data_IF_669293210768
#
_entry.id   IF_669293210768
#
_cell.length_a   1.000
_cell.length_b   1.000
_cell.length_c   1.000
_cell.angle_alpha   90.00
_cell.angle_beta   90.00
_cell.angle_gamma   90.00
#
_symmetry.space_group_name_H-M   'P 1'
#
loop_
_entity.id
_entity.type
_entity.pdbx_description
1 polymer ?
#
# COMPACT_ATOMS: atom_id res chain seq x y z
N UNK A 1 -15.59 14.11 -38.50
CA UNK A 1 -15.62 12.93 -37.71
C UNK A 1 -14.89 12.46 -37.28
N UNK A 2 -13.33 13.57 -37.34
CA UNK A 2 -12.13 12.81 -36.47
C UNK A 2 -12.20 13.15 -35.39
N UNK A 3 -12.42 13.93 -34.53
CA UNK A 3 -12.51 14.15 -33.62
C UNK A 3 -13.61 13.36 -32.32
N UNK A 4 -14.96 12.76 -32.81
CA UNK A 4 -15.19 11.98 -32.39
C UNK A 4 -15.00 10.84 -32.05
N UNK A 5 -13.94 9.93 -32.67
CA UNK A 5 -13.21 8.76 -32.74
C UNK A 5 -12.08 8.91 -32.00
N UNK A 6 -11.71 9.90 -31.77
CA UNK A 6 -10.59 10.31 -30.62
C UNK A 6 -10.71 9.95 -29.45
N UNK A 7 -12.35 10.72 -29.04
CA UNK A 7 -12.53 10.98 -27.52
C UNK A 7 -13.54 9.17 -27.27
N UNK A 8 -13.72 8.29 -28.43
CA UNK A 8 -13.95 7.23 -27.95
C UNK A 8 -13.24 6.26 -27.78
N UNK A 9 -11.87 6.69 -28.68
CA UNK A 9 -10.86 5.61 -28.53
C UNK A 9 -10.19 6.24 -27.28
N UNK A 10 -10.11 7.34 -26.45
CA UNK A 10 -9.40 7.26 -25.02
C UNK A 10 -10.60 6.70 -24.16
N UNK A 11 -11.96 6.93 -24.57
CA UNK A 11 -12.50 6.17 -23.87
C UNK A 11 -12.53 4.57 -23.39
N UNK A 12 -12.21 4.43 -24.60
CA UNK A 12 -12.01 3.07 -24.90
C UNK A 12 -10.70 2.52 -24.40
N UNK A 13 -9.82 3.49 -24.45
CA UNK A 13 -8.46 3.16 -23.49
C UNK A 13 -8.60 2.94 -22.28
N UNK A 14 -9.26 3.90 -21.64
CA UNK A 14 -9.55 4.24 -19.76
C UNK A 14 -10.05 2.80 -19.45
N UNK A 15 -11.21 2.30 -20.10
CA UNK A 15 -11.78 1.37 -20.04
C UNK A 15 -11.15 0.10 -19.94
N UNK A 16 -10.14 -0.14 -21.13
CA UNK A 16 -9.45 -1.19 -20.76
C UNK A 16 -7.90 -1.38 -19.69
N UNK A 17 -7.47 -0.10 -19.32
CA UNK A 17 -6.84 0.22 -18.11
C UNK A 17 -7.25 0.06 -16.75
N UNK A 18 -8.68 0.49 -16.61
CA UNK A 18 -9.43 0.37 -15.37
C UNK A 18 -9.25 -1.32 -15.57
N UNK A 19 -9.58 -2.07 -16.80
CA UNK A 19 -9.48 -3.74 -16.49
C UNK A 19 -8.91 -4.10 -15.92
N UNK A 20 -7.44 -4.22 -16.55
CA UNK A 20 -5.89 -4.30 -15.77
C UNK A 20 -5.63 -4.40 -14.49
N UNK A 21 -6.27 -2.33 -14.28
CA UNK A 21 -5.35 -2.40 -12.69
C UNK A 21 -6.53 -3.91 -11.88
N UNK A 22 -8.06 -3.91 -12.24
CA UNK A 22 -8.81 -4.21 -11.48
C UNK A 22 -8.27 -6.04 -11.54
N UNK A 23 -7.86 -6.50 -12.74
CA UNK A 23 -7.14 -7.93 -12.69
C UNK A 23 -6.04 -8.12 -11.73
N UNK A 24 -5.05 -6.68 -11.76
CA UNK A 24 -3.75 -6.73 -10.99
C UNK A 24 -4.01 -7.21 -9.69
N UNK A 25 -5.33 -6.13 -9.26
CA UNK A 25 -5.88 -5.91 -7.96
C UNK A 25 -6.75 -7.16 -7.36
N UNK A 26 -7.55 -7.99 -8.14
CA UNK A 26 -8.12 -9.32 -7.85
C UNK A 26 -6.61 -10.21 -7.90
N UNK A 27 -5.07 -10.27 -8.77
CA UNK A 27 -4.49 -11.34 -8.08
C UNK A 27 -3.23 -10.49 -6.75
N UNK A 28 -3.09 -9.85 -6.90
CA UNK A 28 -2.57 -8.61 -5.19
C UNK A 28 -3.53 -9.35 -4.29
N UNK A 29 -4.89 -8.99 -4.17
CA UNK A 29 -5.75 -9.38 -3.06
C UNK A 29 -5.49 -11.24 -2.22
N UNK A 30 -5.28 -11.84 -3.55
CA UNK A 30 -4.74 -13.36 -2.96
C UNK A 30 -3.47 -12.94 -2.42
N UNK A 31 -2.73 -13.19 -3.15
CA UNK A 31 -1.30 -12.61 -2.85
C UNK A 31 -0.34 -11.96 -1.87
N UNK A 32 -0.68 -10.80 -1.87
CA UNK A 32 -0.17 -9.51 -0.91
C UNK A 32 -1.16 -9.80 0.47
N UNK A 33 -2.00 -10.21 1.26
CA UNK A 33 -2.39 -10.69 2.23
C UNK A 33 -1.93 -11.24 2.60
N UNK A 34 -1.34 -12.55 2.54
CA UNK A 34 -0.65 -13.73 2.76
C UNK A 34 0.88 -12.78 3.25
N UNK A 35 1.17 -12.40 2.11
CA UNK A 35 2.70 -11.89 2.34
C UNK A 35 2.64 -10.52 3.56
N UNK A 36 1.95 -10.24 3.16
CA UNK A 36 1.84 -9.17 4.63
C UNK A 36 1.62 -10.00 5.97
N UNK A 37 0.56 -10.72 6.06
CA UNK A 37 0.76 -11.16 7.27
C UNK A 37 1.53 -11.97 7.55
N UNK A 38 2.31 -12.41 6.96
CA UNK A 38 3.76 -13.24 7.01
C UNK A 38 4.59 -12.28 7.45
N UNK A 39 5.04 -11.35 6.80
CA UNK A 39 5.47 -10.17 6.95
C UNK A 39 5.36 -9.25 9.01
N UNK A 40 4.21 -9.35 8.86
CA UNK A 40 3.91 -8.73 10.58
C UNK A 40 4.35 -9.42 11.46
N UNK A 41 4.01 -10.87 11.23
CA UNK A 41 4.68 -12.44 12.11
C UNK A 41 5.98 -11.87 12.51
N UNK A 42 7.03 -12.35 11.33
CA UNK A 42 8.36 -11.73 11.33
C UNK A 42 8.72 -10.50 12.28
N UNK A 43 8.13 -9.30 11.69
CA UNK A 43 8.15 -7.57 12.58
C UNK A 43 8.18 -7.67 14.01
N UNK A 44 6.99 -8.76 13.96
CA UNK A 44 7.07 -8.90 15.36
C UNK A 44 7.58 -9.96 16.38
N UNK A 45 8.26 -10.82 15.55
CA UNK A 45 9.26 -11.94 16.11
C UNK A 45 10.68 -11.06 16.35
N UNK A 46 11.04 -10.55 15.63
CA UNK A 46 12.62 -9.65 15.65
C UNK A 46 12.35 -8.53 16.30
N UNK A 47 11.04 -7.44 16.75
CA UNK A 47 11.27 -6.78 17.85
C UNK A 47 11.03 -7.53 19.29
N UNK A 48 10.74 -8.39 19.59
CA UNK A 48 10.83 -9.31 20.68
C UNK A 48 11.77 -9.82 20.91
N UNK A 49 12.57 -10.55 19.88
CA UNK A 49 13.97 -10.93 19.94
C UNK A 49 15.00 -9.37 19.78
N UNK A 50 14.75 -8.36 19.71
CA UNK A 50 16.17 -7.55 19.92
C UNK A 50 15.95 -7.09 21.35
N UNK A 51 14.09 -6.73 21.80
CA UNK A 51 13.99 -6.58 23.03
C UNK A 51 14.99 -7.59 24.04
N UNK A 52 15.04 -8.84 23.87
CA UNK A 52 15.46 -9.57 24.80
C UNK A 52 17.02 -9.62 24.90
N UNK A 53 17.60 -9.42 23.74
CA UNK A 53 18.93 -8.85 23.53
C UNK A 53 19.22 -7.62 23.87
N UNK A 54 18.47 -6.68 24.33
CA UNK A 54 18.55 -5.07 24.68
C UNK A 54 18.68 -5.55 26.12
N UNK A 55 18.01 -6.52 27.12
CA UNK A 55 17.52 -6.70 28.15
C UNK A 55 18.66 -7.72 29.15
N UNK A 56 19.75 -8.18 28.26
CA UNK A 56 20.88 -9.22 28.87
C UNK A 56 20.48 -10.11 29.25
N UNK A 57 19.13 -10.85 28.88
CA UNK A 57 18.45 -11.93 28.82
C UNK A 57 19.49 -12.91 27.98
N UNK A 58 20.34 -13.14 27.65
CA UNK A 58 20.72 -13.44 26.16
C UNK A 58 22.18 -14.24 26.41
N UNK A 59 21.83 -15.38 27.44
CA UNK A 59 22.82 -16.40 27.93
C UNK A 59 22.51 -17.62 27.08
N UNK A 60 21.70 -17.49 26.01
CA UNK A 60 21.43 -18.43 25.39
C UNK A 60 20.62 -17.78 23.49
N UNK A 61 21.32 -16.80 23.08
CA UNK A 61 20.44 -15.92 22.19
C UNK A 61 20.81 -16.66 20.40
N UNK A 62 19.71 -16.83 19.94
CA UNK A 62 19.89 -18.31 18.69
C UNK A 62 20.05 -16.79 17.84
N UNK A 63 21.32 -16.22 17.24
CA UNK A 63 21.32 -15.13 16.47
C UNK A 63 20.98 -15.63 15.25
N UNK A 64 21.44 -16.28 14.43
CA UNK A 64 20.69 -17.18 13.46
C UNK A 64 19.44 -17.30 13.05
N UNK A 65 18.63 -17.43 14.00
CA UNK A 65 17.17 -17.56 13.94
C UNK A 65 17.14 -15.99 14.06
N UNK A 66 17.36 -14.64 14.74
CA UNK A 66 17.00 -13.16 14.07
C UNK A 66 18.01 -12.75 13.40
N UNK A 67 18.96 -13.33 12.76
CA UNK A 67 19.19 -12.62 11.22
C UNK A 67 18.42 -13.25 10.10
N UNK A 68 18.39 -14.48 10.56
CA UNK A 68 16.79 -15.03 9.43
C UNK A 68 15.42 -14.13 9.55
N UNK A 69 15.22 -14.34 10.71
CA UNK A 69 14.16 -13.45 10.55
C UNK A 69 14.27 -11.55 10.27
N UNK A 70 15.41 -11.10 10.33
CA UNK A 70 15.76 -9.43 9.64
C UNK A 70 15.65 -9.70 8.35
N UNK A 71 16.66 -10.99 7.68
CA UNK A 71 16.32 -11.63 6.03
C UNK A 71 15.08 -11.44 5.46
N UNK A 72 13.96 -12.44 5.92
CA UNK A 72 12.81 -12.53 5.83
C UNK A 72 12.06 -11.59 5.92
N UNK A 73 12.00 -10.69 6.58
CA UNK A 73 11.28 -9.02 7.20
C UNK A 73 12.00 -8.64 5.72
N UNK A 74 13.16 -8.53 5.62
CA UNK A 74 13.77 -7.55 4.47
C UNK A 74 12.96 -8.08 3.11
N UNK A 75 13.09 -8.96 3.07
CA UNK A 75 12.64 -10.16 1.59
C UNK A 75 10.87 -9.65 1.72
N UNK A 76 10.05 -9.10 2.17
CA UNK A 76 8.85 -9.02 2.31
C UNK A 76 8.48 -7.53 2.55
N UNK A 77 9.20 -6.86 3.48
CA UNK A 77 9.11 -5.62 3.24
C UNK A 77 9.39 -4.06 1.87
N UNK A 78 10.60 -5.05 1.20
CA UNK A 78 10.91 -4.49 0.00
C UNK A 78 9.91 -4.24 -1.21
N UNK A 79 9.00 -5.73 -1.43
CA UNK A 79 8.19 -5.83 -2.40
C UNK A 79 6.65 -4.71 -2.16
N UNK A 80 6.38 -4.66 -0.41
CA UNK A 80 5.40 -3.75 -0.14
C UNK A 80 5.48 -2.58 -0.24
N UNK A 81 7.17 -2.03 -0.37
CA UNK A 81 7.67 -0.92 -0.39
C UNK A 81 7.54 -0.39 -1.71
N UNK A 82 7.80 -0.91 -2.71
CA UNK A 82 8.07 -0.79 -4.56
C UNK A 82 6.35 -1.19 -5.16
N UNK A 83 5.54 -1.83 -4.78
CA UNK A 83 4.46 -1.68 -4.87
C UNK A 83 3.47 -0.48 -4.50
N UNK A 84 3.66 0.25 -3.42
CA UNK A 84 3.13 1.28 -2.73
C UNK A 84 3.99 2.30 -3.66
N UNK A 85 5.35 2.41 -3.77
CA UNK A 85 5.81 3.41 -5.22
C UNK A 85 5.33 3.07 -6.51
N UNK A 86 4.79 2.01 -7.01
CA UNK A 86 3.89 1.47 -8.15
C UNK A 86 2.90 2.16 -8.49
N UNK A 87 2.27 2.09 -6.95
CA UNK A 87 0.66 2.21 -6.81
C UNK A 87 0.72 4.22 -6.59
N UNK A 88 1.60 4.65 -6.07
CA UNK A 88 1.37 6.25 -5.63
C UNK A 88 1.62 6.92 -7.27
N UNK A 89 2.60 6.20 -8.05
CA UNK A 89 2.89 6.42 -9.38
C UNK A 89 2.06 6.41 -10.14
N UNK A 90 0.82 5.12 -9.85
CA UNK A 90 -0.35 5.10 -11.16
C UNK A 90 -1.08 6.00 -10.81
N UNK A 91 -1.32 6.21 -9.18
CA UNK A 91 -2.55 7.18 -9.20
C UNK A 91 -1.81 8.77 -9.39
N UNK A 92 -1.17 9.20 -9.35
CA UNK A 92 -0.45 10.46 -10.02
C UNK A 92 -0.58 10.69 -11.56
N UNK A 93 -0.10 9.47 -12.20
CA UNK A 93 -0.44 9.61 -13.42
C UNK A 93 -1.64 9.59 -13.78
N UNK A 94 -2.26 8.65 -13.28
CA UNK A 94 -4.26 9.19 -13.56
C UNK A 94 -4.96 10.38 -13.40
N UNK A 95 -4.47 11.17 -11.90
CA UNK A 95 -4.99 12.27 -11.50
C UNK A 95 -4.38 13.40 -12.53
N UNK A 96 -2.99 13.29 -12.88
CA UNK A 96 -2.44 14.03 -14.20
C UNK A 96 -3.06 13.95 -15.54
N UNK A 97 -3.31 12.57 -15.93
CA UNK A 97 -4.35 12.62 -17.47
C UNK A 97 -5.64 12.90 -17.10
N UNK A 98 -6.50 12.98 -15.54
CA UNK A 98 -7.45 13.54 -15.38
C UNK A 98 -7.70 15.53 -15.75
N UNK A 99 -6.84 15.38 -15.55
CA UNK A 99 -6.70 17.45 -15.32
C UNK A 99 -6.42 17.74 -16.49
N UNK A 100 -5.41 16.86 -17.57
CA UNK A 100 -5.56 17.33 -18.74
C UNK A 100 -6.71 17.07 -19.60
N UNK A 101 -7.58 16.32 -19.37
CA UNK A 101 -8.93 16.04 -19.70
C UNK A 101 -9.68 17.20 -19.73
N UNK A 102 -9.94 17.48 -18.35
CA UNK A 102 -10.29 18.85 -17.80
C UNK A 102 -10.07 19.94 -18.89
N UNK A 103 -8.50 20.56 -18.88
CA UNK A 103 -8.30 21.46 -19.66
C UNK A 103 -8.49 21.12 -21.00
N UNK A 104 -8.41 20.30 -21.72
CA UNK A 104 -8.86 19.66 -23.01
C UNK A 104 -10.78 19.76 -23.24
N UNK A 105 -11.47 19.81 -22.21
CA UNK A 105 -12.44 19.62 -22.64
C UNK A 105 -12.93 21.86 -22.36
N UNK A 106 -12.34 22.20 -21.24
CA UNK A 106 -12.41 23.63 -21.14
C UNK A 106 -12.02 24.47 -22.17
N UNK A 107 -11.07 23.57 -22.87
CA UNK A 107 -10.24 24.14 -24.22
C UNK A 107 -11.27 24.59 -25.07
N UNK A 108 -11.88 23.31 -25.48
CA UNK A 108 -12.83 22.66 -26.52
C UNK A 108 -13.79 23.58 -26.89
N UNK A 109 -14.14 24.16 -25.88
CA UNK A 109 -15.91 24.76 -25.24
C UNK A 109 -16.37 26.23 -26.48
N UNK A 110 -15.44 26.07 -27.29
CA UNK A 110 -15.54 27.65 -28.04
C UNK A 110 -16.31 27.08 -29.50
N UNK A 111 -16.46 25.28 -29.40
CA UNK A 111 -16.74 25.40 -30.98
C UNK A 111 -17.99 24.00 -31.41
N UNK A 112 -18.54 23.47 -30.05
CA UNK A 112 -19.96 22.32 -30.19
C UNK A 112 -20.47 22.10 -28.63
N UNK A 113 -21.27 22.46 -28.66
CA UNK A 113 -22.59 21.78 -27.38
C UNK A 113 -21.92 20.26 -27.31
N UNK A 114 -22.22 19.68 -28.13
CA UNK A 114 -22.73 17.41 -28.30
C UNK A 114 -20.98 16.94 -27.75
N UNK A 115 -19.73 18.05 -28.30
CA UNK A 115 -18.44 18.17 -28.06
C UNK A 115 -17.77 17.98 -26.37
N UNK A 116 -18.59 18.97 -25.84
CA UNK A 116 -18.79 19.57 -24.37
C UNK A 116 -19.32 18.31 -23.59
N UNK A 117 -20.11 18.10 -23.74
CA UNK A 117 -20.93 16.83 -22.81
C UNK A 117 -20.48 15.36 -22.98
N UNK A 118 -19.84 15.12 -24.15
CA UNK A 118 -19.29 14.10 -24.12
C UNK A 118 -17.99 14.02 -22.96
N UNK A 119 -17.24 15.07 -23.07
CA UNK A 119 -16.15 15.15 -22.92
C UNK A 119 -16.17 15.21 -21.35
N UNK A 120 -17.32 15.71 -20.99
CA UNK A 120 -17.59 15.84 -19.14
C UNK A 120 -18.13 14.74 -19.02
N UNK A 121 -18.50 13.75 -19.81
CA UNK A 121 -19.76 12.61 -19.52
C UNK A 121 -18.00 11.31 -19.43
N UNK A 122 -16.92 11.47 -20.01
CA UNK A 122 -15.72 11.25 -20.02
C UNK A 122 -14.90 11.12 -18.58
N UNK A 123 -15.34 12.76 -18.14
CA UNK A 123 -14.50 13.14 -17.05
C UNK A 123 -15.26 12.91 -15.47
N UNK A 124 -16.74 12.30 -15.31
CA UNK A 124 -17.24 12.06 -14.05
C UNK A 124 -17.25 10.76 -14.40
N UNK A 125 -17.34 9.84 -15.74
CA UNK A 125 -16.68 8.45 -16.06
C UNK A 125 -15.43 7.87 -14.88
N UNK A 126 -14.34 9.21 -15.32
CA UNK A 126 -13.54 8.69 -14.98
C UNK A 126 -13.21 9.37 -13.69
N UNK A 127 -13.74 10.22 -12.71
CA UNK A 127 -14.14 10.84 -11.69
C UNK A 127 -14.54 9.40 -10.32
N UNK A 128 -15.52 9.44 -10.92
CA UNK A 128 -16.41 8.20 -10.38
C UNK A 128 -15.52 6.54 -10.28
N UNK A 129 -14.59 6.69 -11.47
CA UNK A 129 -13.97 5.47 -10.86
C UNK A 129 -12.25 5.71 -10.92
N UNK A 130 -11.77 6.13 -9.84
CA UNK A 130 -10.77 6.01 -9.22
C UNK A 130 -9.94 4.95 -9.99
N UNK A 131 -8.62 4.97 -10.49
CA UNK A 131 -7.79 3.67 -10.60
C UNK A 131 -7.16 3.64 -9.14
N UNK A 132 -7.30 2.24 -8.56
CA UNK A 132 -6.73 2.24 -7.40
C UNK A 132 -6.21 1.13 -7.09
N UNK A 133 -4.99 0.69 -6.12
CA UNK A 133 -4.41 -0.61 -6.23
C UNK A 133 -4.78 -1.02 -5.04
N UNK A 134 -5.58 -2.52 -4.64
CA UNK A 134 -5.64 -2.76 -3.40
C UNK A 134 -5.57 -3.91 -3.18
N UNK A 135 -5.71 -5.00 -1.96
CA UNK A 135 -5.44 -6.34 -1.51
C UNK A 135 -6.71 -6.42 -1.54
N UNK A 136 -8.05 -6.15 -1.50
CA UNK A 136 -9.30 -6.63 -1.14
C UNK A 136 -9.23 -6.13 0.31
N UNK A 137 -8.91 -5.92 1.41
CA UNK A 137 -8.50 -6.05 2.48
C UNK A 137 -8.51 -4.27 2.85
N UNK A 138 -7.11 -3.86 2.03
CA UNK A 138 -6.62 -2.42 2.07
C UNK A 138 -6.29 -2.15 1.32
N UNK A 139 -6.12 -0.56 1.17
CA UNK A 139 -5.71 0.17 -0.13
C UNK A 139 -4.67 0.22 0.25
N UNK A 140 -3.10 -0.34 -1.20
CA UNK A 140 -1.99 -0.05 -0.95
C UNK A 140 -1.86 1.15 -0.92
N UNK A 141 -1.26 2.12 0.23
CA UNK A 141 -0.45 3.25 0.52
C UNK A 141 -0.03 3.82 2.00
N UNK A 142 0.52 5.08 1.58
CA UNK A 142 1.64 5.38 2.62
C UNK A 142 0.72 5.19 4.02
N UNK A 143 -0.45 5.49 3.91
CA UNK A 143 -0.92 5.27 5.47
C UNK A 143 -0.42 4.15 5.99
N UNK A 144 -1.03 3.07 5.38
CA UNK A 144 -1.08 1.38 5.82
C UNK A 144 0.51 1.21 6.23
N UNK A 145 1.43 1.55 5.54
CA UNK A 145 2.93 1.77 6.27
C UNK A 145 3.23 2.58 7.54
N UNK A 146 2.38 3.60 7.81
CA UNK A 146 2.49 3.96 8.80
C UNK A 146 1.91 3.40 10.36
N UNK A 147 0.69 3.29 9.68
CA UNK A 147 0.10 1.73 10.28
C UNK A 147 0.98 0.71 11.03
N UNK A 148 1.48 -0.06 10.03
CA UNK A 148 2.33 -1.09 10.40
C UNK A 148 3.52 -0.64 11.52
N UNK A 149 4.22 0.41 11.57
CA UNK A 149 4.83 1.34 12.14
C UNK A 149 4.72 1.18 13.45
N UNK A 150 3.19 1.61 13.73
CA UNK A 150 2.54 2.28 14.38
C UNK A 150 2.50 0.81 15.61
N UNK A 151 1.34 -0.54 14.61
CA UNK A 151 1.69 -1.42 15.46
C UNK A 151 2.38 -2.07 15.72
N UNK A 152 4.12 -2.40 15.19
CA UNK A 152 5.10 -2.28 16.10
C UNK A 152 5.54 -1.85 17.14
N UNK A 153 5.65 -0.57 16.74
CA UNK A 153 5.79 0.56 17.72
C UNK A 153 5.09 0.62 19.08
N UNK A 154 3.50 0.43 18.90
CA UNK A 154 2.43 -0.23 20.20
C UNK A 154 3.09 -1.44 20.57
N UNK A 155 2.82 -2.65 20.03
CA UNK A 155 3.49 -3.98 20.50
C UNK A 155 4.76 -3.95 21.64
N UNK A 156 6.02 -3.59 20.76
CA UNK A 156 7.27 -3.32 21.70
C UNK A 156 7.11 -2.28 23.20
N UNK A 157 6.02 -0.97 23.30
CA UNK A 157 5.68 -0.50 24.44
C UNK A 157 4.85 -1.39 25.29
N UNK A 158 4.33 -2.39 24.20
CA UNK A 158 3.28 -3.11 25.19
C UNK A 158 3.99 -4.17 26.32
N UNK A 159 5.01 -5.31 25.41
CA UNK A 159 6.10 -6.11 25.97
C UNK A 159 6.61 -5.56 26.91
N UNK A 160 7.52 -4.28 26.23
CA UNK A 160 8.40 -3.37 27.53
C UNK A 160 7.72 -3.09 28.90
N UNK A 161 6.19 -2.96 28.83
CA UNK A 161 5.56 -2.30 30.31
C UNK A 161 5.31 -4.13 31.15
N UNK A 162 5.27 -4.99 30.12
CA UNK A 162 4.99 -6.38 30.77
C UNK A 162 6.21 -7.13 31.56
N UNK A 163 7.20 -6.86 30.66
CA UNK A 163 8.84 -7.59 31.28
C UNK A 163 8.95 -6.68 32.63
N UNK A 164 9.03 -5.56 32.00
CA UNK A 164 9.16 -4.35 33.68
C UNK A 164 8.31 -4.68 34.92
N UNK A 165 6.96 -5.24 34.52
CA UNK A 165 6.21 -5.33 35.76
C UNK A 165 6.93 -6.60 35.97
N UNK A 166 7.21 -7.93 35.09
CA UNK A 166 7.67 -9.21 35.12
C UNK A 166 8.67 -9.29 36.49
N UNK A 167 9.72 -8.22 36.08
CA UNK A 167 11.01 -8.17 36.45
C UNK A 167 10.41 -7.27 38.32
N UNK A 168 9.89 -6.39 38.07
CA UNK A 168 9.54 -6.00 39.37
C UNK A 168 9.04 -6.79 40.15
N UNK A 169 7.86 -7.55 39.79
CA UNK A 169 6.78 -8.68 40.64
C UNK A 169 8.26 -9.87 41.10
N UNK A 170 8.87 -10.42 40.60
CA UNK A 170 10.18 -11.15 41.01
C UNK A 170 11.10 -10.31 41.83
N UNK A 171 11.65 -9.81 42.47
CA UNK A 171 12.68 -9.33 43.10
C UNK A 171 13.35 -10.38 43.38
N UNK A 172 14.62 -10.43 43.35
CA UNK A 172 15.90 -11.77 43.82
C UNK A 172 15.23 -12.69 43.12
N UNK A 173 15.51 -13.42 41.56
CA UNK A 173 15.56 -14.90 42.06
C UNK A 173 17.17 -14.99 41.41
N UNK A 174 18.03 -14.47 42.09
CA UNK A 174 19.44 -14.92 42.68
C UNK A 174 19.21 -14.79 44.46
#
# INVERSE_FOLDING_TARGET
MMKKKLIKDIAMLYIYISRAVNEINLVFSIEMICVYTVSLIYEVTIAYYLLRVAMNSAEFFDWASLYLAMLVTLAFIIPTIISIGCSFYLITVFQNFSSYIVEYAWTTHNGSIDMTTQMQLLFELIKLRPIKVSCGFFDINLPLILSNIAVVGSYLVIICQFEITTQAATPNGK
#
